data_IF_217963538627
#
_entry.id   IF_217963538627
#
_cell.length_a   1.000
_cell.length_b   1.000
_cell.length_c   1.000
_cell.angle_alpha   90.00
_cell.angle_beta   90.00
_cell.angle_gamma   90.00
#
_symmetry.space_group_name_H-M   'P 1'
#
loop_
_entity.id
_entity.type
_entity.pdbx_description
1 polymer ?
#
# COMPACT_ATOMS: atom_id res chain seq x y z
N UNK A 1 -10.97 8.51 13.98
CA UNK A 1 -9.59 8.96 14.22
C UNK A 1 -8.66 7.91 13.48
N UNK A 2 -7.64 8.57 12.88
CA UNK A 2 -6.99 7.21 12.31
C UNK A 2 -6.45 7.15 12.85
N UNK A 3 -5.38 5.58 12.70
CA UNK A 3 -4.50 5.04 13.38
C UNK A 3 -3.17 5.81 13.77
N UNK A 4 -2.42 5.65 14.71
CA UNK A 4 -1.54 6.18 14.91
C UNK A 4 -0.32 5.73 13.61
N UNK A 5 0.63 6.46 13.74
CA UNK A 5 1.87 6.20 13.16
C UNK A 5 2.81 5.45 13.79
N UNK A 6 3.17 4.50 12.80
CA UNK A 6 4.21 3.14 13.58
C UNK A 6 5.79 3.98 13.55
N UNK A 7 5.80 4.98 12.62
CA UNK A 7 7.17 6.26 12.73
C UNK A 7 8.20 5.55 11.79
N UNK A 8 7.58 4.74 10.82
CA UNK A 8 8.21 3.95 9.41
C UNK A 8 6.96 4.54 8.56
N UNK A 9 7.78 5.16 7.53
CA UNK A 9 6.98 5.65 6.49
C UNK A 9 7.01 4.46 5.23
N UNK A 10 7.76 3.30 5.30
CA UNK A 10 7.10 2.72 4.81
C UNK A 10 5.87 1.41 4.86
N UNK A 11 5.76 1.57 6.60
CA UNK A 11 5.30 0.64 7.01
C UNK A 11 4.04 0.80 6.93
N UNK A 12 4.08 2.62 7.10
CA UNK A 12 2.89 3.40 7.65
C UNK A 12 2.16 3.13 6.15
N UNK A 13 2.71 3.64 4.99
CA UNK A 13 2.01 3.32 2.99
C UNK A 13 1.47 1.90 2.99
N UNK A 14 2.32 0.83 3.61
CA UNK A 14 1.64 -0.14 3.38
C UNK A 14 0.27 -0.82 4.11
N UNK A 15 0.35 -0.29 5.34
CA UNK A 15 -0.82 -0.53 6.26
C UNK A 15 -1.89 0.82 5.21
N UNK A 16 -2.00 1.79 5.04
CA UNK A 16 -2.94 2.70 3.93
C UNK A 16 -2.92 1.89 2.58
N UNK A 17 -1.94 1.27 2.15
CA UNK A 17 -2.35 0.40 1.17
C UNK A 17 -3.05 -0.54 0.86
N UNK A 18 -3.10 -1.52 1.74
CA UNK A 18 -3.58 -2.98 2.40
C UNK A 18 -5.12 -2.29 2.55
N UNK A 19 -5.64 -1.54 3.51
CA UNK A 19 -6.96 -0.99 4.05
C UNK A 19 -8.07 -0.34 2.70
N UNK A 20 -6.89 0.54 2.18
CA UNK A 20 -7.61 1.16 0.80
C UNK A 20 -7.80 -0.77 -0.17
N UNK A 21 -7.12 -1.05 -0.68
CA UNK A 21 -7.27 -2.64 -1.47
C UNK A 21 -8.77 -3.01 -1.12
N UNK A 22 -8.51 -3.52 0.39
CA UNK A 22 -9.77 -4.28 0.84
C UNK A 22 -11.19 -3.38 0.60
N UNK A 23 -10.82 -2.32 1.16
CA UNK A 23 -12.27 -1.34 1.14
C UNK A 23 -12.99 -0.61 -0.16
N UNK A 24 -11.58 -0.74 -1.04
CA UNK A 24 -12.08 -0.08 -2.62
C UNK A 24 -13.54 -0.66 -2.65
N UNK A 25 -12.99 -1.84 -3.22
CA UNK A 25 -13.93 -2.93 -3.76
C UNK A 25 -15.64 -2.85 -2.87
N UNK A 26 -15.64 -2.00 -1.54
CA UNK A 26 -17.18 -2.21 -0.83
C UNK A 26 -17.41 -0.43 -0.73
N UNK A 27 -16.60 0.13 -1.66
CA UNK A 27 -17.01 1.76 -1.92
C UNK A 27 -17.19 2.40 0.21
N UNK A 28 -16.00 1.86 1.05
CA UNK A 28 -15.94 2.28 2.53
C UNK A 28 -14.33 2.76 2.16
N UNK A 29 -13.70 3.04 1.72
CA UNK A 29 -12.51 3.73 2.05
C UNK A 29 -12.44 4.77 2.84
N UNK A 30 -11.49 4.69 3.49
CA UNK A 30 -11.15 5.92 4.42
C UNK A 30 -10.54 6.82 4.63
N UNK A 31 -10.71 8.38 4.07
CA UNK A 31 -9.72 9.11 3.74
C UNK A 31 -8.56 9.45 4.78
N UNK A 32 -8.04 9.11 5.40
CA UNK A 32 -6.86 8.54 6.29
C UNK A 32 -5.53 8.14 5.44
N UNK A 33 -5.86 6.69 4.72
CA UNK A 33 -4.88 6.29 3.84
C UNK A 33 -4.51 7.11 3.08
N UNK A 34 -5.15 8.00 2.80
CA UNK A 34 -4.43 9.56 1.69
C UNK A 34 -3.37 10.31 2.20
N UNK A 35 -3.49 10.19 3.23
CA UNK A 35 -2.98 11.41 4.43
C UNK A 35 -1.09 10.71 3.91
N UNK A 36 -0.44 12.34 3.46
CA UNK A 36 0.73 12.57 2.98
C UNK A 36 1.71 11.49 4.06
N UNK A 37 1.71 11.03 5.29
CA UNK A 37 2.74 10.22 5.92
C UNK A 37 2.89 9.09 5.65
N UNK A 38 1.17 8.71 4.90
CA UNK A 38 1.18 6.88 4.10
C UNK A 38 1.29 7.09 2.54
N UNK A 39 1.61 8.26 1.89
CA UNK A 39 2.47 7.99 0.41
C UNK A 39 3.61 8.48 0.65
N UNK A 40 4.51 7.35 -0.10
CA UNK A 40 6.09 7.19 -0.25
C UNK A 40 6.16 7.99 -1.20
N UNK A 41 7.48 9.22 -1.56
CA UNK A 41 7.77 10.00 -2.23
C UNK A 41 8.81 8.94 -3.62
N UNK A 42 9.30 8.23 -2.62
CA UNK A 42 10.09 6.96 -4.01
C UNK A 42 9.56 5.68 -3.19
N UNK A 43 9.13 5.20 -4.68
CA UNK A 43 8.40 3.66 -4.50
C UNK A 43 9.47 3.08 -3.77
N UNK A 44 8.78 2.00 -2.56
CA UNK A 44 9.35 1.04 -2.17
C UNK A 44 8.92 -0.49 -2.32
N UNK A 45 10.12 -0.98 -3.12
CA UNK A 45 9.72 -2.38 -3.18
C UNK A 45 10.24 -3.74 -2.23
N UNK A 46 9.19 -4.18 -1.40
CA UNK A 46 9.57 -5.27 0.05
C UNK A 46 10.06 -6.22 -0.05
N UNK A 47 9.68 -6.79 -1.58
CA UNK A 47 10.34 -7.77 -1.95
C UNK A 47 11.74 -8.18 -2.59
N UNK A 48 13.15 -7.97 -2.39
CA UNK A 48 14.18 -8.21 -2.78
C UNK A 48 14.53 -9.07 -3.99
N UNK A 49 13.07 -10.19 -4.61
CA UNK A 49 13.72 -10.53 -5.64
C UNK A 49 12.76 -10.21 -6.47
N UNK A 50 12.06 -9.35 -6.27
CA UNK A 50 10.75 -8.71 -7.32
C UNK A 50 11.58 -8.36 -8.99
N UNK A 51 10.76 -9.11 -9.41
CA UNK A 51 10.74 -8.95 -11.19
C UNK A 51 10.86 -7.13 -11.51
N UNK A 52 11.29 -6.89 -12.89
CA UNK A 52 10.98 -5.49 -13.05
C UNK A 52 9.73 -5.10 -13.48
N UNK A 53 8.96 -6.23 -13.71
CA UNK A 53 7.63 -5.77 -13.72
C UNK A 53 6.54 -5.92 -12.46
N UNK A 54 7.45 -5.35 -11.50
CA UNK A 54 6.99 -5.36 -10.23
C UNK A 54 5.67 -3.93 -10.10
N UNK A 55 5.96 -3.31 -10.88
CA UNK A 55 5.11 -1.84 -10.89
C UNK A 55 3.63 -2.08 -11.58
N UNK A 56 3.55 -3.56 -12.76
CA UNK A 56 2.10 -3.87 -13.29
C UNK A 56 1.89 -4.98 -12.27
N UNK A 57 2.38 -5.64 -11.36
CA UNK A 57 2.36 -6.74 -10.69
C UNK A 57 1.00 -6.18 -9.64
N UNK A 58 1.79 -5.21 -8.64
CA UNK A 58 1.51 -4.23 -7.58
C UNK A 58 -0.20 -3.72 -8.09
N UNK A 59 -0.99 -4.22 -7.11
CA UNK A 59 -2.33 -3.44 -7.37
C UNK A 59 -2.45 -1.65 -7.23
N UNK A 60 -3.52 -1.63 -7.96
CA UNK A 60 -3.60 0.06 -8.28
C UNK A 60 -3.65 0.70 -6.82
N UNK A 61 -4.27 0.46 -6.10
CA UNK A 61 -4.57 1.06 -4.31
C UNK A 61 -2.47 0.88 -3.98
N UNK A 62 -2.32 -0.10 -3.99
CA UNK A 62 -0.29 0.50 -3.48
C UNK A 62 0.22 0.48 -4.53
N UNK A 63 0.16 0.79 -5.71
CA UNK A 63 0.72 1.64 -6.56
C UNK A 63 0.36 3.13 -6.01
N UNK A 64 -0.51 3.55 -5.53
CA UNK A 64 -0.90 4.75 -5.36
C UNK A 64 -0.41 5.44 -3.80
N UNK A 65 0.10 4.48 -2.90
CA UNK A 65 0.98 4.71 -1.98
C UNK A 65 2.23 4.55 -2.15
N UNK A 66 3.31 4.05 -3.09
CA UNK A 66 4.56 4.25 -3.22
C UNK A 66 4.75 2.90 -2.78
N UNK A 67 3.85 1.68 -2.81
CA UNK A 67 4.11 0.37 -2.33
C UNK A 67 4.26 -0.45 -3.42
N UNK A 68 5.19 -1.28 -3.75
CA UNK A 68 5.15 -2.06 -4.98
C UNK A 68 5.49 -3.75 -4.78
N UNK A 69 4.37 -3.98 -3.96
CA UNK A 69 3.84 -5.29 -3.17
C UNK A 69 3.27 -6.29 -4.42
N UNK A 70 3.29 -7.50 -5.02
CA UNK A 70 2.80 -8.21 -5.84
C UNK A 70 1.46 -8.82 -5.47
N UNK A 71 0.40 -8.52 -5.88
CA UNK A 71 -0.62 -8.90 -5.57
C UNK A 71 -1.16 -10.51 -4.94
N UNK A 72 -0.25 -11.41 -5.81
CA UNK A 72 0.10 -12.57 -5.14
C UNK A 72 0.43 -12.91 -3.97
N UNK A 73 1.32 -11.87 -3.42
CA UNK A 73 1.72 -11.98 -1.78
C UNK A 73 0.85 -11.30 -0.60
N UNK A 74 -0.10 -10.43 -1.06
CA UNK A 74 -1.11 -9.97 -0.19
C UNK A 74 -1.95 -11.52 0.09
N UNK A 75 -2.16 -12.58 0.12
CA UNK A 75 -2.27 -13.77 0.07
C UNK A 75 -4.45 -13.59 0.46
N UNK A 76 -4.71 -14.87 0.43
CA UNK A 76 -6.15 -14.68 0.86
C UNK A 76 -6.26 -14.85 2.13
N UNK A 77 -6.37 -13.53 2.96
CA UNK A 77 -6.42 -13.20 4.45
C UNK A 77 -8.37 -13.54 5.15
#
# INVERSE_FOLDING_TARGET
MPPPLTGDSRIDAAIAAVVEHFLEGNGVVTDWVHDAERVLEEPWIPDPSAGLNIAHEAPAAFQRHGVLLAERELGSI
#
